data_IF_805850496945
#
_entry.id   IF_805850496945
#
_cell.length_a   1.000
_cell.length_b   1.000
_cell.length_c   1.000
_cell.angle_alpha   90.00
_cell.angle_beta   90.00
_cell.angle_gamma   90.00
#
_symmetry.space_group_name_H-M   'P 1'
#
loop_
_entity.id
_entity.type
_entity.pdbx_description
1 polymer ?
#
# COMPACT_ATOMS: atom_id res chain seq x y z
N UNK A 1 16.88 14.26 -0.91
CA UNK A 1 15.79 13.74 -1.58
C UNK A 1 14.52 14.42 -0.96
N UNK A 2 13.77 15.30 -1.63
CA UNK A 2 12.51 16.44 -0.99
C UNK A 2 11.00 15.32 -1.47
N UNK A 3 10.91 14.63 -0.22
CA UNK A 3 9.60 13.91 0.08
C UNK A 3 8.66 15.63 1.51
N UNK A 4 7.37 15.12 0.98
CA UNK A 4 6.70 16.47 1.68
C UNK A 4 6.60 15.90 2.66
N UNK A 5 5.54 16.99 3.56
CA UNK A 5 5.00 16.75 5.20
C UNK A 5 4.12 15.52 5.24
N UNK A 6 3.48 15.45 3.94
CA UNK A 6 2.53 15.20 3.67
C UNK A 6 2.63 13.55 3.46
N UNK A 7 3.63 13.52 2.60
CA UNK A 7 3.90 11.97 2.42
C UNK A 7 4.73 11.34 3.63
N UNK A 8 4.90 12.03 4.34
CA UNK A 8 5.53 11.23 5.66
C UNK A 8 4.53 10.99 7.25
N UNK A 9 3.48 12.69 7.11
CA UNK A 9 2.55 11.99 7.64
C UNK A 9 1.47 10.79 7.60
N UNK A 10 1.47 10.79 6.04
CA UNK A 10 0.86 9.48 5.44
C UNK A 10 1.17 8.49 5.61
N UNK A 11 2.76 7.96 5.63
CA UNK A 11 3.62 6.69 5.52
C UNK A 11 2.94 6.53 7.12
N UNK A 12 4.03 7.29 8.26
CA UNK A 12 3.70 7.29 9.33
C UNK A 12 2.12 6.56 9.57
N UNK A 13 0.96 7.31 9.37
CA UNK A 13 -0.42 6.62 9.33
C UNK A 13 -0.71 5.45 9.05
N UNK A 14 -0.32 4.95 8.13
CA UNK A 14 -0.82 4.06 7.19
C UNK A 14 0.14 2.52 7.14
N UNK A 15 1.27 2.99 7.62
CA UNK A 15 2.28 1.80 8.13
C UNK A 15 3.48 2.06 8.62
N UNK A 16 3.14 3.14 9.91
CA UNK A 16 4.24 2.80 11.16
C UNK A 16 5.75 3.85 11.09
N UNK A 17 5.70 3.52 9.38
CA UNK A 17 7.43 4.43 9.25
C UNK A 17 7.03 5.75 8.49
N UNK A 18 7.88 6.28 8.78
CA UNK A 18 8.46 7.34 7.92
C UNK A 18 8.41 7.02 6.24
N UNK A 19 8.30 8.62 5.65
CA UNK A 19 8.66 7.86 4.14
C UNK A 19 9.93 8.17 3.98
N UNK A 20 11.18 8.48 4.08
CA UNK A 20 12.47 8.45 4.37
C UNK A 20 13.01 7.19 5.05
N UNK A 21 12.42 7.01 5.83
CA UNK A 21 12.34 5.58 6.08
C UNK A 21 12.32 4.18 5.22
N UNK A 22 11.17 4.50 4.42
CA UNK A 22 10.82 3.55 3.61
C UNK A 22 11.82 3.72 2.33
N UNK A 23 12.05 4.92 1.90
CA UNK A 23 12.99 5.14 0.69
C UNK A 23 14.56 4.16 0.78
N UNK A 24 15.34 4.82 2.18
CA UNK A 24 16.31 4.63 2.34
C UNK A 24 16.71 3.05 2.91
N UNK A 25 15.57 2.21 4.06
CA UNK A 25 15.52 0.98 4.17
C UNK A 25 14.97 -0.22 2.78
N UNK A 26 15.98 -0.73 2.44
CA UNK A 26 15.34 -1.69 1.32
C UNK A 26 14.28 -2.92 1.92
N UNK A 27 14.67 -3.24 3.31
CA UNK A 27 13.73 -4.01 3.67
C UNK A 27 12.39 -3.87 4.40
N UNK A 28 12.44 -2.35 4.63
CA UNK A 28 11.06 -1.71 5.03
C UNK A 28 10.59 -1.97 3.89
N UNK A 29 10.66 -1.32 2.95
CA UNK A 29 10.51 -0.95 1.55
C UNK A 29 9.57 -2.43 1.36
N UNK A 30 10.61 -3.30 0.72
CA UNK A 30 9.61 -5.01 0.53
C UNK A 30 8.22 -5.50 1.50
N UNK A 31 8.75 -5.01 2.46
CA UNK A 31 7.68 -5.54 3.75
C UNK A 31 6.39 -4.39 3.10
N UNK A 32 6.52 -3.48 2.91
CA UNK A 32 5.59 -2.42 2.67
C UNK A 32 4.65 -3.23 1.07
N UNK A 33 5.66 -3.29 0.20
CA UNK A 33 5.38 -3.70 -0.87
C UNK A 33 4.78 -4.67 -1.05
N UNK A 34 5.21 -5.69 -0.81
CA UNK A 34 4.68 -6.85 -0.34
C UNK A 34 2.71 -7.01 0.20
N UNK A 35 2.83 -6.12 1.46
CA UNK A 35 1.63 -6.23 1.66
C UNK A 35 0.79 -5.46 0.86
N UNK A 36 1.14 -4.62 0.44
CA UNK A 36 0.07 -3.41 -0.88
C UNK A 36 0.27 -4.67 -2.35
N UNK A 37 0.84 -5.08 -2.38
CA UNK A 37 0.70 -6.40 -3.55
C UNK A 37 -0.65 -7.81 -3.20
N UNK A 38 -0.68 -7.79 -1.90
CA UNK A 38 -1.72 -8.72 -1.39
C UNK A 38 -2.90 -7.86 -1.31
N UNK A 39 -3.09 -6.80 -0.62
CA UNK A 39 -3.98 -6.26 -0.57
C UNK A 39 -4.68 -5.88 -1.93
N UNK A 40 -4.32 -5.28 -2.93
CA UNK A 40 -4.41 -5.17 -4.27
C UNK A 40 -4.77 -6.11 -4.94
N UNK A 41 -3.90 -7.41 -5.16
CA UNK A 41 -4.85 -9.06 -5.46
C UNK A 41 -6.53 -8.82 -4.68
N UNK A 42 -6.47 -9.10 -3.42
CA UNK A 42 -7.55 -9.05 -2.66
C UNK A 42 -8.42 -8.37 -3.07
N UNK A 43 -8.38 -6.79 -2.96
CA UNK A 43 -9.39 -5.93 -4.04
C UNK A 43 -9.86 -6.45 -5.23
N UNK A 44 -8.74 -6.51 -6.10
CA UNK A 44 -9.29 -7.49 -7.43
C UNK A 44 -10.51 -8.82 -7.10
N UNK A 45 -9.68 -9.54 -6.48
CA UNK A 45 -11.15 -10.72 -6.35
C UNK A 45 -12.20 -10.22 -5.16
N UNK A 46 -12.09 -9.28 -4.85
CA UNK A 46 -13.61 -8.93 -4.14
C UNK A 46 -14.58 -8.01 -5.52
N UNK A 47 -13.80 -7.37 -6.49
CA UNK A 47 -14.51 -6.44 -7.44
C UNK A 47 -15.07 -7.93 -8.44
N UNK A 48 -13.60 -8.56 -9.14
CA UNK A 48 -14.69 -10.29 -10.00
C UNK A 48 -15.83 -10.45 -9.24
N UNK A 49 -15.39 -10.68 -7.80
CA UNK A 49 -16.71 -11.72 -7.05
C UNK A 49 -18.13 -10.81 -7.06
N UNK A 50 -17.93 -9.25 -7.07
CA UNK A 50 -18.99 -8.44 -7.15
C UNK A 50 -19.75 -8.33 -8.03
N UNK A 51 -19.03 -8.13 -9.18
CA UNK A 51 -18.74 -8.18 -10.88
C UNK A 51 -19.99 -9.59 -11.27
N UNK A 52 -19.46 -11.08 -10.77
CA UNK A 52 -20.13 -11.79 -10.60
C UNK A 52 -21.34 -12.37 -10.21
N UNK A 53 -21.64 -11.60 -9.63
CA UNK A 53 -22.66 -11.70 -8.40
C UNK A 53 -23.91 -11.02 -9.12
N UNK A 54 -23.36 -9.71 -9.47
CA UNK A 54 -24.50 -8.58 -10.12
C UNK A 54 -24.60 -8.61 -11.70
N UNK A 55 -24.06 -9.30 -12.57
CA UNK A 55 -24.24 -9.85 -13.86
C UNK A 55 -25.09 -10.33 -14.06
N UNK A 56 -26.18 -10.55 -14.74
CA UNK A 56 -27.40 -10.86 -15.48
C UNK A 56 -26.93 -11.19 -16.98
#
# INVERSE_FOLDING_TARGET
>A
MNYTSGMEKAMQAAHGVGYEVYCRKRDVRMRIEKKREKEYIKSQRMVADLVRKFHF
#
